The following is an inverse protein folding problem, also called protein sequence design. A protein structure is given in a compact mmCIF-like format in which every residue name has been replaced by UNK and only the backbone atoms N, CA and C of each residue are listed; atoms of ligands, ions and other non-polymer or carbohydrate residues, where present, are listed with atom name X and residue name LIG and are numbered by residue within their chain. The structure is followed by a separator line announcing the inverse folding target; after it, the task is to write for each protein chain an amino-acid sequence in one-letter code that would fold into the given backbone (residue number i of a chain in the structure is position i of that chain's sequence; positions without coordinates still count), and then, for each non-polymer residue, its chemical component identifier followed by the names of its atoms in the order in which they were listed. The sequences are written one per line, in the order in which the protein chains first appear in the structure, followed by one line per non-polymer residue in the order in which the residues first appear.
data_IF_796515652374
#
_entry.id   IF_796515652374
#
_cell.length_a   1.000
_cell.length_b   1.000
_cell.length_c   1.000
_cell.angle_alpha   90.00
_cell.angle_beta   90.00
_cell.angle_gamma   90.00
#
_symmetry.space_group_name_H-M   'P 1'
#
loop_
_entity.id
_entity.type
_entity.pdbx_description
1 polymer ?
#
# COMPACT_ATOMS: atom_id res chain seq x y z
N UNK A 1 -10.64 4.48 54.11
CA UNK A 1 -11.45 3.11 53.27
C UNK A 1 -12.68 3.94 51.93
N UNK A 2 -12.03 4.30 51.23
CA UNK A 2 -12.46 5.29 49.93
C UNK A 2 -12.51 4.16 48.62
N UNK A 3 -13.79 4.03 48.22
CA UNK A 3 -14.21 3.17 47.45
C UNK A 3 -14.35 3.73 45.85
N UNK A 4 -14.07 2.95 44.66
CA UNK A 4 -15.03 3.00 43.36
C UNK A 4 -13.60 4.01 42.75
N UNK A 5 -13.00 3.14 41.78
CA UNK A 5 -12.06 3.34 40.73
C UNK A 5 -12.96 2.56 39.97
N UNK A 6 -13.52 3.35 38.91
CA UNK A 6 -14.32 3.27 37.42
C UNK A 6 -13.16 3.22 36.59
N UNK A 7 -12.66 2.03 35.88
CA UNK A 7 -12.39 1.47 34.08
C UNK A 7 -12.88 0.69 33.79
N UNK A 8 -12.97 0.03 33.21
CA UNK A 8 -12.62 0.40 31.39
C UNK A 8 -14.27 -0.05 30.45
N UNK A 9 -14.52 0.80 29.75
CA UNK A 9 -15.56 0.39 28.29
C UNK A 9 -16.34 1.89 27.89
N UNK A 10 -15.32 3.09 27.01
CA UNK A 10 -16.04 3.90 26.67
C UNK A 10 -16.98 3.16 25.34
N UNK A 11 -17.91 2.86 25.71
CA UNK A 11 -19.47 2.71 24.85
C UNK A 11 -19.43 3.63 23.76
N UNK A 12 -18.56 3.16 22.39
CA UNK A 12 -18.93 4.15 21.45
C UNK A 12 -20.37 3.80 21.18
N UNK A 13 -20.46 5.34 20.13
CA UNK A 13 -22.39 5.54 19.52
C UNK A 13 -21.87 4.65 18.64
N UNK A 14 -23.07 3.66 18.94
CA UNK A 14 -23.75 2.90 17.65
C UNK A 14 -24.54 3.13 16.37
N UNK A 15 -24.24 4.83 16.15
CA UNK A 15 -24.78 5.50 15.45
C UNK A 15 -24.10 6.87 14.88
N UNK A 16 -24.16 7.04 13.99
CA UNK A 16 -23.16 9.17 13.85
C UNK A 16 -24.45 9.10 12.28
N UNK A 17 -24.93 10.18 12.22
CA UNK A 17 -25.83 11.25 11.44
C UNK A 17 -27.19 10.00 10.93
N UNK A 18 -27.39 9.24 11.73
CA UNK A 18 -28.63 8.54 11.59
C UNK A 18 -28.60 7.55 11.44
N UNK A 19 -27.00 6.91 10.59
CA UNK A 19 -26.36 5.77 10.56
C UNK A 19 -26.39 4.86 11.13
N UNK A 20 -26.50 3.52 11.47
CA UNK A 20 -26.12 2.67 12.31
C UNK A 20 -24.71 2.32 11.62
N UNK A 21 -23.70 2.49 12.92
CA UNK A 21 -22.05 2.08 12.98
C UNK A 21 -21.96 0.56 13.45
N UNK A 22 -22.02 -0.05 12.64
CA UNK A 22 -21.91 -1.72 12.43
C UNK A 22 -19.70 -1.88 12.85
N UNK A 23 -19.55 -2.09 14.37
CA UNK A 23 -18.16 -2.14 14.91
C UNK A 23 -18.05 -3.82 14.33
N UNK A 24 -17.24 -4.19 13.20
CA UNK A 24 -17.17 -5.71 12.93
C UNK A 24 -15.78 -6.03 13.78
N UNK A 25 -15.78 -6.76 14.89
CA UNK A 25 -15.00 -7.30 15.78
C UNK A 25 -14.55 -8.10 14.97
N UNK A 26 -13.23 -7.06 14.65
CA UNK A 26 -12.31 -7.86 13.58
C UNK A 26 -11.87 -9.02 14.53
N UNK A 27 -12.06 -10.27 14.52
CA UNK A 27 -11.57 -11.10 15.28
C UNK A 27 -12.03 -12.34 14.72
N UNK A 28 -12.10 -12.33 13.49
CA UNK A 28 -11.84 -13.85 12.52
C UNK A 28 -11.06 -13.65 11.44
N UNK A 29 -9.85 -14.69 12.53
CA UNK A 29 -8.21 -14.83 11.69
C UNK A 29 -8.33 -15.88 10.93
N UNK A 30 -9.24 -15.61 9.69
CA UNK A 30 -9.32 -16.26 8.39
C UNK A 30 -8.09 -15.67 7.54
N UNK A 31 -6.85 -15.66 8.11
CA UNK A 31 -5.57 -16.32 7.19
C UNK A 31 -5.85 -16.79 6.08
N UNK A 32 -6.44 -16.04 5.02
CA UNK A 32 -6.55 -16.41 3.79
C UNK A 32 -4.90 -15.34 3.48
N UNK A 33 -3.95 -16.48 3.16
CA UNK A 33 -2.76 -16.62 2.88
C UNK A 33 -2.89 -16.34 1.43
N UNK A 34 -2.61 -15.24 1.31
CA UNK A 34 -2.40 -14.53 -0.34
C UNK A 34 -1.20 -14.46 -0.05
N UNK A 35 -0.73 -15.71 -0.77
CA UNK A 35 0.39 -16.06 -1.51
C UNK A 35 0.24 -15.36 -3.08
N UNK A 36 -0.04 -13.93 -2.91
CA UNK A 36 0.44 -13.65 -4.00
C UNK A 36 1.51 -13.57 -4.04
N UNK A 37 2.32 -13.88 -5.33
CA UNK A 37 3.37 -14.35 -5.59
C UNK A 37 3.96 -12.73 -5.47
N UNK A 38 4.58 -12.44 -4.48
CA UNK A 38 5.28 -11.42 -4.56
C UNK A 38 6.03 -10.80 -5.73
N UNK A 39 6.37 -11.53 -6.46
CA UNK A 39 6.56 -11.31 -8.25
C UNK A 39 5.53 -11.17 -9.15
N UNK A 40 4.93 -10.87 -8.67
CA UNK A 40 3.21 -10.32 -9.49
C UNK A 40 3.32 -8.89 -10.14
N UNK A 41 3.59 -8.17 -8.52
CA UNK A 41 3.17 -6.70 -8.56
C UNK A 41 4.35 -6.06 -9.29
N UNK A 42 4.17 -6.07 -10.91
CA UNK A 42 5.24 -5.09 -11.69
C UNK A 42 5.30 -3.63 -10.75
N UNK A 43 4.62 -2.60 -9.87
CA UNK A 43 4.62 -1.96 -9.66
C UNK A 43 5.90 -1.83 -8.36
N UNK A 44 5.53 -3.16 -7.94
CA UNK A 44 6.35 -3.24 -6.79
C UNK A 44 7.56 -3.87 -7.04
N UNK A 45 8.05 -4.62 -7.65
CA UNK A 45 9.13 -4.60 -8.46
C UNK A 45 10.01 -3.64 -8.80
N UNK A 46 9.53 -2.47 -9.19
CA UNK A 46 9.50 -1.42 -9.84
C UNK A 46 10.29 -0.61 -8.95
N UNK A 47 9.33 -0.78 -7.81
CA UNK A 47 9.97 0.62 -6.78
C UNK A 47 11.06 -0.31 -6.40
N UNK A 48 11.70 -1.56 -5.80
CA UNK A 48 12.15 -1.86 -5.24
C UNK A 48 13.70 -2.01 -6.16
N UNK A 49 13.53 -1.83 -7.38
CA UNK A 49 15.08 -1.96 -8.33
C UNK A 49 15.40 -0.20 -8.18
N UNK A 50 14.14 0.76 -8.24
CA UNK A 50 14.47 1.74 -7.78
C UNK A 50 15.35 2.06 -6.24
N UNK A 51 14.92 1.82 -5.20
CA UNK A 51 15.78 2.09 -3.98
C UNK A 51 16.83 0.87 -4.40
N UNK A 52 16.90 -0.36 -5.14
CA UNK A 52 18.44 -0.54 -5.00
C UNK A 52 19.24 0.08 -6.08
N UNK A 53 18.54 1.23 -6.56
CA UNK A 53 19.37 2.24 -7.93
C UNK A 53 19.78 1.26 -9.10
N UNK A 54 18.90 0.34 -9.12
CA UNK A 54 19.05 -0.29 -10.54
C UNK A 54 18.19 0.92 -11.56
N UNK A 55 18.83 0.60 -13.04
CA UNK A 55 18.48 1.42 -14.04
C UNK A 55 17.15 1.03 -14.56
N UNK A 56 16.76 1.69 -15.66
CA UNK A 56 15.54 1.12 -16.19
C UNK A 56 15.57 0.35 -17.16
N UNK A 57 16.68 -0.30 -17.66
CA UNK A 57 17.20 -1.41 -18.48
C UNK A 57 16.61 -2.29 -17.86
N UNK A 58 16.52 -2.67 -16.39
CA UNK A 58 16.25 -4.02 -15.77
C UNK A 58 14.60 -4.74 -15.72
N UNK A 59 14.02 -3.15 -16.30
CA UNK A 59 12.53 -3.23 -16.58
C UNK A 59 12.47 -4.92 -17.46
N UNK A 60 11.87 -5.96 -16.79
CA UNK A 60 11.45 -7.29 -17.36
C UNK A 60 10.20 -7.61 -18.70
N UNK A 61 9.69 -6.45 -18.65
CA UNK A 61 8.52 -5.98 -19.29
C UNK A 61 8.35 -6.27 -20.92
N UNK A 62 7.88 -6.05 -21.52
CA UNK A 62 8.15 -5.97 -22.99
C UNK A 62 7.56 -4.06 -23.20
N UNK A 63 8.07 -3.21 -24.01
CA UNK A 63 7.72 -1.88 -24.39
C UNK A 63 6.43 -1.93 -24.61
N UNK A 64 6.00 -0.36 -24.12
CA UNK A 64 4.33 -0.38 -24.94
C UNK A 64 4.30 0.91 -25.38
N UNK A 65 4.17 0.89 -26.62
CA UNK A 65 3.46 2.51 -26.92
C UNK A 65 2.66 3.49 -26.40
N UNK A 66 1.67 2.84 -25.47
CA UNK A 66 1.35 3.80 -24.49
C UNK A 66 1.87 4.72 -24.26
N UNK A 67 1.27 6.25 -24.34
CA UNK A 67 1.69 7.19 -23.83
C UNK A 67 2.23 7.38 -22.31
N UNK A 68 3.14 8.03 -21.95
CA UNK A 68 3.57 7.66 -20.35
C UNK A 68 2.29 8.93 -19.56
N UNK A 69 1.80 8.19 -18.80
CA UNK A 69 1.18 8.37 -17.76
C UNK A 69 -0.43 8.72 -18.12
N UNK A 70 -0.74 8.26 -19.21
CA UNK A 70 -2.16 7.78 -19.70
C UNK A 70 -2.83 6.40 -19.27
N UNK A 71 -4.23 7.10 -18.96
CA UNK A 71 -4.39 4.81 -18.10
C UNK A 71 -3.68 3.89 -18.87
N UNK A 72 -4.12 3.87 -20.35
CA UNK A 72 -3.50 2.87 -21.34
C UNK A 72 -2.08 2.78 -20.32
N UNK A 73 -1.17 3.53 -20.04
CA UNK A 73 0.13 3.31 -19.54
C UNK A 73 -0.09 2.43 -18.26
N UNK A 74 -0.72 3.19 -17.35
CA UNK A 74 -1.01 2.27 -15.84
C UNK A 74 -1.54 0.70 -16.25
N UNK A 75 -2.34 0.70 -17.37
CA UNK A 75 -2.54 -0.69 -17.71
C UNK A 75 -1.44 -1.90 -18.24
N UNK A 76 -0.61 -1.14 -18.46
CA UNK A 76 0.91 -1.99 -19.04
C UNK A 76 1.73 -1.87 -17.81
N UNK A 77 1.90 -3.66 -17.68
CA UNK A 77 3.23 -3.50 -16.59
C UNK A 77 4.28 -3.24 -16.53
N UNK A 78 4.68 -2.74 -18.05
CA UNK A 78 5.93 -1.92 -18.70
C UNK A 78 5.93 -0.71 -18.11
N UNK A 79 4.75 -0.05 -17.83
CA UNK A 79 4.46 1.54 -17.07
C UNK A 79 3.87 1.55 -15.70
N UNK A 80 3.77 0.38 -14.85
CA UNK A 80 3.58 0.25 -13.91
C UNK A 80 4.71 0.01 -13.16
N UNK A 81 5.92 -0.59 -13.54
CA UNK A 81 7.22 -0.68 -13.32
C UNK A 81 8.01 0.47 -13.30
N UNK A 82 8.10 1.26 -13.88
CA UNK A 82 8.73 2.45 -14.28
C UNK A 82 7.90 3.61 -13.60
N UNK A 83 7.00 3.34 -12.70
CA UNK A 83 6.18 4.33 -12.27
C UNK A 83 6.67 4.02 -10.84
N UNK A 84 6.68 2.94 -10.73
CA UNK A 84 7.75 2.37 -9.14
C UNK A 84 8.91 2.85 -8.85
N UNK A 85 9.55 1.80 -10.03
CA UNK A 85 10.98 2.77 -10.00
C UNK A 85 11.46 4.45 -9.59
N UNK A 86 10.72 4.71 -10.19
CA UNK A 86 10.91 6.15 -10.22
C UNK A 86 10.08 7.16 -8.23
N UNK A 87 9.36 6.45 -8.11
CA UNK A 87 9.41 6.66 -6.80
C UNK A 87 10.49 5.97 -5.86
N UNK A 88 10.79 4.56 -6.08
CA UNK A 88 11.60 3.99 -5.65
C UNK A 88 12.84 4.96 -5.27
N UNK A 89 13.38 5.02 -6.17
CA UNK A 89 14.57 6.24 -6.40
C UNK A 89 14.31 7.61 -6.04
N UNK A 90 13.45 7.89 -5.67
CA UNK A 90 12.67 9.51 -4.77
C UNK A 90 13.31 8.63 -3.50
N UNK A 91 12.51 8.00 -2.95
CA UNK A 91 12.30 7.40 -1.70
C UNK A 91 13.77 6.96 -1.30
N UNK A 92 15.13 6.74 -1.91
CA UNK A 92 16.10 6.85 -1.79
C UNK A 92 17.02 7.88 -1.14
N UNK A 93 16.32 9.34 -2.18
CA UNK A 93 16.95 10.26 -1.83
C UNK A 93 16.80 11.22 -0.69
N UNK A 94 15.44 10.79 -0.72
CA UNK A 94 14.48 11.51 0.62
C UNK A 94 14.23 10.92 1.57
N UNK A 95 14.61 9.81 2.00
CA UNK A 95 13.56 8.86 2.57
C UNK A 95 12.21 8.58 2.81
N UNK A 96 11.96 7.11 3.35
CA UNK A 96 10.48 6.70 3.02
C UNK A 96 9.78 7.47 3.50
N UNK A 97 8.57 8.06 3.27
CA UNK A 97 7.92 9.38 3.66
C UNK A 97 7.03 8.56 5.30
N UNK A 98 6.43 7.62 5.24
CA UNK A 98 6.55 6.81 6.68
C UNK A 98 6.99 6.76 7.45
N UNK A 99 7.86 7.23 7.06
CA UNK A 99 9.47 7.39 8.40
C UNK A 99 10.11 8.31 9.17
N UNK A 100 8.75 9.21 8.92
CA UNK A 100 8.80 10.36 9.66
C UNK A 100 8.05 10.83 10.60
N UNK A 101 7.57 9.76 11.10
CA UNK A 101 6.91 10.11 12.64
C UNK A 101 7.06 10.06 13.18
#
# INVERSE_FOLDING_TARGET
MTTDQPDPRRELPTTFAGHNLVFIDDDDDEDEEFDEDEGDCAFCLGREAGHRGETEDRNPYPTTDARPGSIDWYETDYGLWLTGHGLGAQEKEHGAYWDQS
#
